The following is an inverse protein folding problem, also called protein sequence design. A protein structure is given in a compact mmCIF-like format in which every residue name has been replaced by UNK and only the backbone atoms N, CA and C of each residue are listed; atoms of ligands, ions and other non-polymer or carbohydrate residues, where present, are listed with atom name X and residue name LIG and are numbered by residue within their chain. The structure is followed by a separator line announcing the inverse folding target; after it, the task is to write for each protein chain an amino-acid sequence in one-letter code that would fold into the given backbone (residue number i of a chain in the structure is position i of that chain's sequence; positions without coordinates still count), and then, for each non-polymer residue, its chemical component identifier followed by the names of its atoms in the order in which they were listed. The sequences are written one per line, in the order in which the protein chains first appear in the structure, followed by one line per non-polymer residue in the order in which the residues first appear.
data_IF_543524945189
#
_entry.id   IF_543524945189
#
_cell.length_a   1.000
_cell.length_b   1.000
_cell.length_c   1.000
_cell.angle_alpha   90.00
_cell.angle_beta   90.00
_cell.angle_gamma   90.00
#
_symmetry.space_group_name_H-M   'P 1'
#
loop_
_entity.id
_entity.type
_entity.pdbx_description
1 polymer ?
#
# COMPACT_ATOMS: atom_id res chain seq x y z
N UNK A 1 -3.52 -0.51 -28.02
CA UNK A 1 -2.57 -0.80 -26.52
C UNK A 1 -3.25 0.75 -25.65
N UNK A 2 -3.25 1.71 -26.06
CA UNK A 2 -3.81 2.99 -25.03
C UNK A 2 -5.27 2.46 -24.71
N UNK A 3 -6.33 2.31 -25.10
CA UNK A 3 -7.52 2.29 -24.68
C UNK A 3 -7.99 1.59 -23.29
N UNK A 4 -6.95 0.65 -22.90
CA UNK A 4 -7.11 -0.19 -21.82
C UNK A 4 -6.58 0.37 -20.51
N UNK A 5 -5.39 0.90 -21.06
CA UNK A 5 -5.21 1.52 -19.34
C UNK A 5 -6.27 2.58 -18.84
N UNK A 6 -6.80 3.22 -18.87
CA UNK A 6 -7.63 3.78 -18.54
C UNK A 6 -8.99 3.34 -18.33
N UNK A 7 -9.24 2.56 -18.26
CA UNK A 7 -10.27 1.44 -18.19
C UNK A 7 -9.96 0.90 -17.21
N UNK A 8 -8.33 0.42 -16.80
CA UNK A 8 -8.31 0.09 -15.21
C UNK A 8 -8.11 1.17 -14.07
N UNK A 9 -7.13 2.06 -14.94
CA UNK A 9 -7.17 3.08 -13.42
C UNK A 9 -8.90 3.25 -13.15
N UNK A 10 -8.88 3.25 -14.06
CA UNK A 10 -11.20 3.85 -13.50
C UNK A 10 -11.35 2.80 -12.48
N UNK A 11 -11.62 1.29 -13.07
CA UNK A 11 -11.80 0.31 -11.91
C UNK A 11 -10.77 0.21 -10.48
N UNK A 12 -9.17 0.64 -10.38
CA UNK A 12 -9.04 0.54 -9.60
C UNK A 12 -9.50 1.88 -8.54
N UNK A 13 -9.68 3.39 -9.14
CA UNK A 13 -10.26 4.42 -8.44
C UNK A 13 -11.57 3.38 -7.89
N UNK A 14 -12.06 2.76 -8.51
CA UNK A 14 -13.78 2.49 -7.82
C UNK A 14 -13.63 1.77 -6.56
N UNK A 15 -12.61 1.08 -6.26
CA UNK A 15 -12.24 -0.03 -5.37
C UNK A 15 -11.59 0.52 -4.26
N UNK A 16 -10.64 1.68 -4.42
CA UNK A 16 -9.84 2.91 -3.76
C UNK A 16 -11.41 3.24 -3.20
N UNK A 17 -12.01 3.99 -3.49
CA UNK A 17 -12.95 4.69 -3.32
C UNK A 17 -13.73 4.08 -2.19
N UNK A 18 -14.34 2.79 -3.00
CA UNK A 18 -14.93 1.85 -1.62
C UNK A 18 -13.99 1.49 -0.55
N UNK A 19 -13.21 1.37 -0.73
CA UNK A 19 -11.86 0.99 0.64
C UNK A 19 -11.55 2.14 1.13
N UNK A 20 -11.48 3.31 0.73
CA UNK A 20 -11.58 4.60 1.51
C UNK A 20 -12.38 4.88 2.21
N UNK A 21 -13.87 4.89 1.75
CA UNK A 21 -15.42 4.39 2.44
C UNK A 21 -15.26 3.76 3.59
N UNK A 22 -14.65 2.67 3.24
CA UNK A 22 -15.39 2.08 4.65
C UNK A 22 -14.09 1.92 5.50
N UNK A 23 -12.63 1.96 5.29
CA UNK A 23 -11.96 2.91 6.22
C UNK A 23 -12.42 3.90 7.10
N UNK A 24 -12.95 5.15 5.90
CA UNK A 24 -13.31 6.18 7.07
C UNK A 24 -12.28 6.79 7.90
N UNK A 25 -12.84 6.92 8.75
CA UNK A 25 -11.59 8.11 9.73
C UNK A 25 -10.92 6.96 11.03
N UNK A 26 -11.00 5.61 10.81
CA UNK A 26 -10.58 4.43 11.32
C UNK A 26 -9.20 4.99 11.01
N UNK A 27 -8.09 3.82 11.96
CA UNK A 27 -7.01 4.10 12.16
C UNK A 27 -6.39 2.56 11.50
N UNK A 28 -7.18 1.27 11.16
CA UNK A 28 -7.37 0.07 10.92
C UNK A 28 -8.51 -0.22 10.16
N UNK A 29 -8.92 -1.65 9.30
CA UNK A 29 -9.70 -2.18 8.61
C UNK A 29 -10.81 -2.28 9.92
N UNK A 30 -10.44 -3.31 11.00
CA UNK A 30 -11.49 -3.72 11.55
C UNK A 30 -11.11 -3.34 13.17
N UNK A 31 -10.90 -1.81 13.59
CA UNK A 31 -10.62 -1.82 14.89
C UNK A 31 -8.89 -1.65 15.35
N UNK A 32 -8.52 -2.83 15.84
CA UNK A 32 -7.30 -3.23 16.07
C UNK A 32 -6.40 -3.86 15.14
N UNK A 33 -5.04 -3.20 14.74
CA UNK A 33 -4.32 -3.75 13.53
C UNK A 33 -4.16 -5.36 14.10
N UNK A 34 -4.34 -5.71 12.62
CA UNK A 34 -4.55 -6.94 11.78
C UNK A 34 -4.05 -7.64 10.70
N UNK A 35 -3.83 -8.93 10.96
CA UNK A 35 -3.15 -9.32 9.60
C UNK A 35 -4.01 -8.67 8.19
N UNK A 36 -4.76 -8.53 8.27
CA UNK A 36 -5.72 -7.72 7.10
C UNK A 36 -5.20 -6.10 6.58
N UNK A 37 -4.94 -5.61 7.82
CA UNK A 37 -4.39 -4.22 7.35
C UNK A 37 -2.46 -4.76 6.98
N UNK A 38 -1.64 -5.84 7.64
CA UNK A 38 -0.87 -6.00 6.99
C UNK A 38 -0.79 -6.10 5.73
N UNK A 39 -1.49 -7.09 5.31
CA UNK A 39 -2.04 -6.98 3.68
C UNK A 39 -2.07 -6.14 2.51
N UNK A 40 -3.46 -5.15 3.65
CA UNK A 40 -3.67 -4.21 2.37
C UNK A 40 -2.44 -3.10 2.68
N UNK A 41 -2.18 -3.02 3.09
CA UNK A 41 -0.93 -1.99 3.80
C UNK A 41 0.24 -2.19 2.41
N UNK A 42 0.54 -3.51 2.18
CA UNK A 42 1.35 -4.01 1.07
C UNK A 42 0.70 -4.12 -0.43
N UNK A 43 -0.54 -4.38 0.06
CA UNK A 43 -1.23 -4.54 -1.94
C UNK A 43 -1.39 -2.56 -1.97
N UNK A 44 -1.19 -1.78 -1.39
CA UNK A 44 -1.70 -0.49 -1.66
C UNK A 44 -0.07 0.13 -1.84
N UNK A 45 1.07 -0.39 -1.03
CA UNK A 45 2.39 0.00 -1.33
C UNK A 45 2.60 -0.12 -2.84
N UNK A 46 2.27 -1.22 -3.89
CA UNK A 46 2.63 -1.53 -5.38
C UNK A 46 1.91 -0.05 -6.36
N UNK A 47 0.63 0.52 -5.31
CA UNK A 47 0.29 1.90 -6.33
C UNK A 47 1.36 3.23 -6.10
N UNK A 48 2.39 2.97 -5.35
CA UNK A 48 3.23 4.23 -4.98
C UNK A 48 3.39 4.87 -6.27
N UNK A 49 4.07 3.72 -7.14
CA UNK A 49 4.83 4.75 -8.62
C UNK A 49 3.69 5.32 -9.45
N UNK A 50 2.32 5.11 -8.80
CA UNK A 50 1.53 5.11 -10.41
C UNK A 50 1.18 6.86 -9.85
N UNK A 51 1.24 7.50 -8.50
CA UNK A 51 0.24 8.44 -7.85
C UNK A 51 -0.90 8.70 -7.45
N UNK A 52 -1.57 7.52 -7.62
CA UNK A 52 -3.17 7.30 -7.62
C UNK A 52 -3.38 7.08 -6.32
N UNK A 53 -2.58 6.56 -5.11
CA UNK A 53 -2.87 6.88 -3.65
C UNK A 53 -2.95 8.18 -3.07
N UNK A 54 -2.50 9.30 -4.21
CA UNK A 54 -2.42 10.55 -3.53
C UNK A 54 -3.58 10.78 -3.63
N UNK A 55 -4.45 10.46 -4.85
CA UNK A 55 -6.24 10.80 -5.11
C UNK A 55 -6.78 10.49 -3.41
N UNK A 56 -6.48 9.75 -2.65
CA UNK A 56 -7.13 9.14 -1.26
C UNK A 56 -6.15 10.07 -0.39
N UNK A 57 -6.32 10.94 0.61
CA UNK A 57 -5.13 10.95 1.97
C UNK A 57 -5.67 9.74 3.21
N UNK A 58 -6.66 9.77 3.21
CA UNK A 58 -7.08 8.72 4.13
C UNK A 58 -6.14 7.54 4.30
N UNK A 59 -6.14 7.00 2.93
CA UNK A 59 -5.29 6.08 2.59
C UNK A 59 -3.97 5.69 2.44
N UNK A 60 -3.40 6.96 1.65
CA UNK A 60 -2.15 7.32 2.19
C UNK A 60 -1.76 7.40 3.39
N UNK A 61 -2.21 8.06 4.16
CA UNK A 61 -1.87 8.29 6.18
C UNK A 61 -1.85 6.67 6.69
N UNK A 62 -3.14 5.54 5.98
CA UNK A 62 -3.37 4.21 6.74
C UNK A 62 -1.82 3.67 6.22
N UNK A 63 -1.32 3.82 5.14
CA UNK A 63 0.35 3.49 4.41
C UNK A 63 1.17 3.85 5.47
N UNK A 64 1.31 5.01 5.57
CA UNK A 64 2.63 5.68 6.11
C UNK A 64 2.33 5.14 7.54
N UNK A 65 1.31 4.97 8.42
CA UNK A 65 1.09 4.01 10.00
C UNK A 65 1.28 2.84 10.05
N UNK A 66 1.47 2.03 8.41
CA UNK A 66 1.65 0.67 8.51
C UNK A 66 3.41 0.42 8.60
N UNK A 67 3.72 1.93 7.41
CA UNK A 67 5.31 1.90 7.18
C UNK A 67 6.03 2.14 8.58
N UNK A 68 5.26 3.11 9.29
CA UNK A 68 5.94 3.87 10.84
C UNK A 68 6.03 2.57 12.02
N UNK A 69 5.27 1.22 11.71
CA UNK A 69 5.81 0.26 12.57
C UNK A 69 6.68 -0.40 12.75
N UNK A 70 7.46 -0.75 13.83
CA UNK A 70 8.88 -1.12 13.85
C UNK A 70 9.00 -2.43 13.48
N UNK A 71 8.15 -3.33 13.87
CA UNK A 71 8.22 -4.95 12.80
C UNK A 71 8.23 -4.74 11.11
N UNK A 72 7.29 -3.49 10.81
CA UNK A 72 7.45 -3.02 9.22
C UNK A 72 8.94 -3.28 9.00
N UNK A 73 9.29 -2.13 9.32
CA UNK A 73 11.12 -1.39 9.39
C UNK A 73 11.79 -2.29 9.57
N UNK A 74 11.87 -3.67 10.06
CA UNK A 74 12.94 -4.76 10.78
C UNK A 74 12.61 -5.53 9.35
N UNK A 75 11.48 -5.52 8.96
CA UNK A 75 11.43 -6.86 7.92
C UNK A 75 11.51 -5.73 6.25
N UNK A 76 11.49 -4.44 6.28
CA UNK A 76 12.20 -3.83 4.94
C UNK A 76 13.52 -4.08 5.52
N UNK A 77 13.91 -4.05 6.51
CA UNK A 77 15.47 -4.14 6.28
C UNK A 77 16.11 -5.26 5.98
N UNK A 78 15.81 -6.25 6.49
CA UNK A 78 15.61 -7.59 6.31
C UNK A 78 15.86 -7.75 4.88
N UNK A 79 14.91 -7.96 4.21
CA UNK A 79 14.85 -7.52 2.76
C UNK A 79 15.11 -7.06 2.04
N UNK A 80 16.08 -6.08 2.21
CA UNK A 80 16.77 -4.62 1.88
C UNK A 80 18.33 -5.19 1.95
N UNK A 81 18.34 -6.00 2.80
CA UNK A 81 19.64 -6.18 2.89
C UNK A 81 20.28 -7.63 2.01
N UNK A 82 19.27 -8.67 1.74
CA UNK A 82 18.96 -9.61 0.69
C UNK A 82 19.29 -9.24 -0.31
N UNK A 83 18.43 -8.27 -1.19
CA UNK A 83 18.21 -7.79 -2.59
C UNK A 83 19.36 -6.94 -2.49
N UNK A 84 20.02 -6.42 -1.94
CA UNK A 84 21.31 -5.62 -1.98
C UNK A 84 22.82 -6.61 -1.89
N UNK A 85 22.33 -7.90 -1.39
CA UNK A 85 23.81 -8.66 -1.31
C UNK A 85 23.67 -9.55 -2.80
N UNK A 86 22.35 -9.67 -3.26
CA UNK A 86 22.01 -10.31 -4.80
C UNK A 86 22.48 -9.70 -5.41
N UNK A 87 22.37 -8.40 -5.90
CA UNK A 87 22.77 -7.21 -6.68
C UNK A 87 24.03 -7.28 -6.80
N UNK A 88 24.56 -7.59 -5.93
CA UNK A 88 26.15 -7.60 -5.84
C UNK A 88 26.67 -8.44 -6.40
N UNK A 89 26.15 -9.81 -6.97
CA UNK A 89 27.04 -10.83 -7.27
C UNK A 89 26.64 -11.00 -8.79
N UNK A 90 26.08 -10.22 -9.15
CA UNK A 90 25.75 -10.12 -11.04
C UNK A 90 26.58 -8.66 -11.28
#
# INVERSE_FOLDING_TARGET
HEQRLPMVENRIRDRLGELSGGLGAADWLDGAFSAGDLMMVHVLLRLSGSGILHEYPNLFAYVARGEARPAFKRAFDAQLAVATAASRSI
#
